data_IF_230473046291
#
_entry.id   IF_230473046291
#
_cell.length_a   1.000
_cell.length_b   1.000
_cell.length_c   1.000
_cell.angle_alpha   90.00
_cell.angle_beta   90.00
_cell.angle_gamma   90.00
#
_symmetry.space_group_name_H-M   'P 1'
#
loop_
_entity.id
_entity.type
_entity.pdbx_description
1 polymer ?
#
# COMPACT_ATOMS: atom_id res chain seq x y z
N UNK A 1 25.45 -1.57 10.31
CA UNK A 1 24.37 -0.77 9.89
C UNK A 1 24.40 0.66 10.19
N UNK A 2 24.16 1.33 9.19
CA UNK A 2 24.44 2.96 9.45
C UNK A 2 22.79 3.59 9.91
N UNK A 3 23.16 4.58 11.32
CA UNK A 3 22.29 4.67 11.90
C UNK A 3 21.80 5.88 11.10
N UNK A 4 20.35 6.03 11.02
CA UNK A 4 19.63 7.52 10.61
C UNK A 4 19.48 8.36 11.89
N UNK A 5 20.20 9.36 11.18
CA UNK A 5 20.18 11.01 12.30
C UNK A 5 18.86 11.48 12.11
N UNK A 6 18.17 11.63 13.19
CA UNK A 6 16.49 12.11 13.08
C UNK A 6 16.73 13.62 13.72
N UNK A 7 16.31 14.55 13.34
CA UNK A 7 16.01 15.56 14.17
C UNK A 7 15.52 15.59 15.51
N UNK A 8 15.96 16.25 16.77
CA UNK A 8 15.51 15.96 17.95
C UNK A 8 14.01 16.46 18.59
N UNK A 9 13.52 17.21 17.32
CA UNK A 9 11.73 17.47 17.02
C UNK A 9 11.07 16.76 16.66
N UNK A 10 11.93 15.72 15.52
CA UNK A 10 10.59 14.87 15.38
C UNK A 10 10.81 13.41 15.90
N UNK A 11 12.04 13.11 16.56
CA UNK A 11 12.33 12.17 18.08
C UNK A 11 10.80 12.65 19.09
N UNK A 12 10.63 13.92 19.26
CA UNK A 12 9.85 14.26 20.39
C UNK A 12 8.68 14.01 20.00
N UNK A 13 7.76 14.46 18.87
CA UNK A 13 6.51 14.17 17.71
C UNK A 13 6.49 12.68 17.80
N UNK A 14 7.32 12.07 17.83
CA UNK A 14 7.04 10.50 17.22
C UNK A 14 6.76 10.05 18.99
N UNK A 15 7.72 10.49 19.92
CA UNK A 15 7.05 9.94 20.88
C UNK A 15 6.11 10.30 21.86
N UNK A 16 5.77 11.71 21.32
CA UNK A 16 4.29 12.26 21.80
C UNK A 16 2.96 11.54 20.96
N UNK A 17 3.22 11.22 19.51
CA UNK A 17 2.54 10.22 19.02
C UNK A 17 2.11 8.99 19.66
N UNK A 18 3.03 8.53 20.02
CA UNK A 18 3.76 7.26 20.37
C UNK A 18 2.72 6.72 21.81
N UNK A 19 3.04 7.82 22.84
CA UNK A 19 1.99 8.40 24.01
C UNK A 19 0.80 8.01 23.67
N UNK A 20 0.20 9.07 22.83
CA UNK A 20 -1.40 9.11 22.43
C UNK A 20 -1.98 7.51 22.03
N UNK A 21 -1.09 7.07 21.14
CA UNK A 21 -2.01 5.81 20.63
C UNK A 21 -1.35 4.23 21.17
N UNK A 22 -0.49 4.69 22.85
CA UNK A 22 -0.51 3.81 23.54
C UNK A 22 0.15 2.57 23.09
N UNK A 23 1.04 3.06 22.03
CA UNK A 23 2.35 1.95 21.71
C UNK A 23 3.68 2.14 22.01
N UNK A 24 4.40 1.44 21.71
CA UNK A 24 6.27 1.99 21.45
C UNK A 24 6.14 2.39 20.44
N UNK A 25 7.43 3.52 20.74
CA UNK A 25 7.95 4.26 19.30
C UNK A 25 8.28 3.57 18.31
N UNK A 26 8.85 2.10 18.43
CA UNK A 26 10.08 1.89 17.73
C UNK A 26 8.64 0.57 16.84
N UNK A 27 7.53 0.15 17.31
CA UNK A 27 6.27 -0.08 16.57
C UNK A 27 5.84 1.22 15.62
N UNK A 28 5.34 2.53 16.17
CA UNK A 28 5.01 3.16 15.53
C UNK A 28 5.43 3.80 14.52
N UNK A 29 6.95 3.91 14.85
CA UNK A 29 8.44 3.96 13.46
C UNK A 29 7.78 2.87 12.09
N UNK A 30 7.39 0.98 12.73
CA UNK A 30 7.61 0.65 11.41
C UNK A 30 6.21 0.61 10.69
N UNK A 31 4.99 0.52 11.64
CA UNK A 31 3.97 0.84 10.79
C UNK A 31 3.89 2.26 9.85
N UNK A 32 4.84 3.59 10.54
CA UNK A 32 4.44 4.42 9.80
C UNK A 32 5.20 4.55 8.04
N UNK A 33 7.12 4.10 8.83
CA UNK A 33 7.61 3.29 7.58
C UNK A 33 6.81 2.00 6.28
N UNK A 34 5.87 1.06 6.82
CA UNK A 34 5.34 0.25 5.91
C UNK A 34 3.93 1.10 4.99
N UNK A 35 3.45 2.08 5.87
CA UNK A 35 2.23 3.13 5.54
C UNK A 35 2.80 3.68 4.35
N UNK A 36 3.98 4.70 4.66
CA UNK A 36 4.68 5.22 3.60
C UNK A 36 5.23 4.27 2.33
N UNK A 37 5.43 3.52 2.93
CA UNK A 37 5.50 2.39 1.51
C UNK A 37 4.55 2.26 0.62
N UNK A 38 3.55 1.90 1.18
CA UNK A 38 2.21 1.05 0.57
C UNK A 38 1.71 2.33 -0.13
N UNK A 39 1.45 3.75 0.29
CA UNK A 39 1.30 4.90 -0.29
C UNK A 39 2.39 5.19 -1.75
N UNK A 40 3.64 5.28 -1.42
CA UNK A 40 4.36 5.20 -3.15
C UNK A 40 3.96 4.16 -3.78
N UNK A 41 3.52 2.42 -3.86
CA UNK A 41 3.19 1.49 -4.62
C UNK A 41 1.63 1.91 -4.87
N UNK A 42 0.79 2.65 -4.38
CA UNK A 42 -0.02 3.28 -4.89
C UNK A 42 -0.32 4.13 -5.76
N UNK A 43 0.70 5.13 -5.11
CA UNK A 43 1.19 5.89 -6.44
C UNK A 43 0.87 5.65 -8.01
N UNK A 44 2.02 4.96 -7.96
CA UNK A 44 2.75 4.28 -8.78
C UNK A 44 2.15 2.98 -9.37
N UNK A 45 1.03 2.97 -8.90
CA UNK A 45 -0.27 2.07 -9.73
C UNK A 45 -1.17 2.85 -10.72
N UNK A 46 -1.45 4.02 -9.53
CA UNK A 46 -2.30 4.93 -10.44
C UNK A 46 -1.48 5.57 -11.38
N UNK A 47 -0.16 5.81 -11.31
CA UNK A 47 0.23 6.90 -12.78
C UNK A 47 0.61 5.69 -13.26
N UNK A 48 0.69 4.44 -13.51
CA UNK A 48 0.90 3.20 -14.77
C UNK A 48 -0.74 3.37 -15.29
N UNK A 49 -1.37 2.99 -14.17
CA UNK A 49 -2.92 3.65 -14.80
C UNK A 49 -3.21 4.24 -15.39
N UNK A 50 -3.16 5.70 -15.45
CA UNK A 50 -3.26 6.96 -15.63
C UNK A 50 -2.44 7.14 -17.16
N UNK A 51 -1.39 6.42 -17.27
CA UNK A 51 -0.35 6.07 -18.51
C UNK A 51 -0.88 5.39 -19.57
N UNK A 52 -1.66 4.78 -19.44
CA UNK A 52 -2.51 3.45 -19.98
C UNK A 52 -4.04 3.95 -20.08
N UNK A 53 -4.50 5.33 -20.01
CA UNK A 53 -5.61 5.63 -20.73
C UNK A 53 -5.54 5.64 -21.92
N UNK A 54 -6.89 4.58 -22.62
CA UNK A 54 -7.02 4.36 -23.84
C UNK A 54 -7.18 2.52 -23.96
N UNK A 55 -6.75 1.77 -23.38
CA UNK A 55 -6.90 0.44 -23.62
C UNK A 55 -7.69 0.06 -22.75
N UNK A 56 -9.26 0.22 -23.40
CA UNK A 56 -10.07 -0.53 -22.98
C UNK A 56 -9.60 -2.11 -22.87
N UNK A 57 -9.60 -2.59 -21.70
CA UNK A 57 -8.86 -4.45 -21.54
C UNK A 57 -10.39 -5.07 -21.76
N UNK A 58 -10.20 -5.93 -23.13
CA UNK A 58 -11.71 -6.63 -22.71
C UNK A 58 -12.51 -7.41 -21.54
N UNK A 59 -13.34 -7.58 -21.71
CA UNK A 59 -14.34 -7.95 -20.71
C UNK A 59 -13.30 -9.47 -20.18
N UNK A 60 -13.13 -10.20 -21.25
CA UNK A 60 -12.70 -11.96 -21.02
C UNK A 60 -11.77 -12.01 -20.45
N UNK A 61 -10.22 -10.68 -20.77
CA UNK A 61 -9.47 -10.53 -20.17
C UNK A 61 -9.37 -10.42 -18.86
N UNK A 62 -9.93 -9.44 -18.65
CA UNK A 62 -10.25 -9.36 -17.32
C UNK A 62 -10.70 -10.32 -16.52
N UNK A 63 -11.92 -11.18 -16.53
CA UNK A 63 -11.88 -12.38 -16.34
C UNK A 63 -10.90 -13.75 -15.69
N UNK A 64 -10.26 -13.83 -16.93
CA UNK A 64 -9.24 -14.49 -16.90
C UNK A 64 -8.02 -14.23 -15.61
N UNK A 65 -7.81 -12.75 -15.79
CA UNK A 65 -6.61 -12.44 -15.15
C UNK A 65 -7.39 -12.51 -13.37
N UNK A 66 -8.52 -12.22 -13.10
CA UNK A 66 -9.15 -12.24 -11.95
C UNK A 66 -9.83 -13.81 -11.35
N UNK A 67 -9.11 -14.76 -12.38
CA UNK A 67 -9.29 -16.23 -12.43
C UNK A 67 -10.95 -16.45 -12.15
N UNK A 68 -11.78 -15.87 -13.13
CA UNK A 68 -13.21 -15.77 -12.51
C UNK A 68 -13.84 -16.32 -13.95
N UNK A 69 -12.90 -16.84 -15.01
CA UNK A 69 -13.15 -17.57 -16.18
C UNK A 69 -13.99 -19.33 -15.67
N UNK A 70 -14.46 -19.54 -15.03
CA UNK A 70 -15.20 -20.75 -14.42
C UNK A 70 -16.19 -20.52 -15.49
N UNK A 71 -16.59 -21.57 -16.24
CA UNK A 71 -18.41 -21.50 -16.69
C UNK A 71 -19.14 -22.15 -15.76
N UNK A 72 -20.22 -20.77 -15.39
CA UNK A 72 -21.19 -21.81 -14.19
C UNK A 72 -21.78 -23.13 -14.40
N UNK A 73 -21.09 -23.96 -13.49
CA UNK A 73 -21.78 -25.09 -13.45
C UNK A 73 -22.97 -25.45 -14.14
N UNK A 74 -23.57 -25.99 -15.25
CA UNK A 74 -24.71 -26.23 -15.24
C UNK A 74 -25.51 -27.64 -14.53
N UNK A 75 -25.98 -26.99 -13.20
CA UNK A 75 -26.65 -28.13 -12.10
C UNK A 75 -27.62 -29.16 -13.07
N UNK A 76 -27.54 -30.04 -13.83
CA UNK A 76 -28.40 -30.89 -14.29
C UNK A 76 -29.04 -31.48 -13.03
#
# INVERSE_FOLDING_TARGET
MSAVEIHPSLIRALQSRARRERISVDRLVKRLIADGLQEVDDFEAIQAYRRRRGRTVPLADVKTHLGLDRPARRRR
#
